data_IF_162945479084
#
_entry.id   IF_162945479084
#
_cell.length_a   1.000
_cell.length_b   1.000
_cell.length_c   1.000
_cell.angle_alpha   90.00
_cell.angle_beta   90.00
_cell.angle_gamma   90.00
#
_symmetry.space_group_name_H-M   'P 1'
#
loop_
_entity.id
_entity.type
_entity.pdbx_description
1 polymer ?
#
# COMPACT_ATOMS: atom_id res chain seq x y z
N UNK A 1 15.59 -9.85 -11.30
CA UNK A 1 15.20 -8.01 -10.21
C UNK A 1 14.27 -8.55 -8.49
N UNK A 2 14.69 -8.06 -7.48
CA UNK A 2 13.84 -8.25 -6.61
C UNK A 2 12.84 -7.27 -6.48
N UNK A 3 11.41 -7.77 -6.08
CA UNK A 3 10.49 -7.04 -5.20
C UNK A 3 10.57 -6.91 -3.61
N UNK A 4 10.05 -5.62 -3.18
CA UNK A 4 9.69 -5.50 -1.92
C UNK A 4 8.49 -6.22 -1.76
N UNK A 5 8.16 -7.05 -0.66
CA UNK A 5 7.09 -7.46 -0.62
C UNK A 5 6.20 -7.22 0.63
N UNK A 6 5.12 -6.23 0.73
CA UNK A 6 4.56 -6.08 2.13
C UNK A 6 3.50 -7.51 2.31
N UNK A 7 3.56 -7.54 3.40
CA UNK A 7 2.78 -9.24 4.20
C UNK A 7 2.00 -8.47 5.35
N UNK A 8 0.66 -9.19 4.92
CA UNK A 8 0.08 -8.97 6.06
C UNK A 8 0.12 -10.64 6.85
N UNK A 9 0.68 -10.36 8.16
CA UNK A 9 1.16 -11.62 9.14
C UNK A 9 -0.06 -11.46 10.32
N UNK A 10 -0.55 -12.33 10.58
CA UNK A 10 -2.01 -12.48 11.28
C UNK A 10 -1.33 -13.54 12.08
N UNK A 11 -0.82 -13.85 13.59
CA UNK A 11 -1.56 -15.50 14.84
C UNK A 11 -2.66 -15.27 15.31
N UNK A 12 -3.29 -15.64 14.88
CA UNK A 12 -4.40 -16.11 15.26
C UNK A 12 -4.44 -16.93 16.82
N UNK A 13 -5.64 -16.84 17.46
CA UNK A 13 -4.98 -17.55 19.31
C UNK A 13 -4.66 -18.31 19.06
N UNK A 14 -4.98 -19.47 18.56
CA UNK A 14 -4.31 -21.46 18.92
C UNK A 14 -3.86 -21.10 17.39
N UNK A 15 -3.36 -20.51 16.54
CA UNK A 15 -2.75 -21.13 15.80
C UNK A 15 -1.04 -21.23 15.80
N UNK A 16 -0.87 -22.75 15.04
CA UNK A 16 0.78 -22.67 15.73
C UNK A 16 1.91 -22.04 14.78
N UNK A 17 1.15 -21.42 13.60
CA UNK A 17 2.07 -20.43 12.46
C UNK A 17 1.52 -19.15 12.66
N UNK A 18 2.01 -18.11 11.99
CA UNK A 18 1.29 -16.86 11.58
C UNK A 18 0.77 -17.60 10.16
N UNK A 19 -0.63 -16.51 9.70
CA UNK A 19 -0.77 -16.66 8.08
C UNK A 19 -0.54 -15.28 7.74
N UNK A 20 0.43 -15.73 6.52
CA UNK A 20 0.88 -15.05 5.56
C UNK A 20 0.20 -14.71 4.35
N UNK A 21 -0.11 -13.02 4.21
CA UNK A 21 -0.52 -12.58 2.73
C UNK A 21 0.25 -11.44 2.26
N UNK A 22 0.54 -12.10 0.83
CA UNK A 22 0.95 -10.88 0.08
C UNK A 22 0.44 -9.91 -0.23
N UNK A 23 0.23 -8.79 -0.09
CA UNK A 23 -0.79 -7.48 -0.08
C UNK A 23 -0.67 -6.58 -1.26
N UNK A 24 0.84 -6.21 -1.47
CA UNK A 24 1.36 -5.65 -2.50
C UNK A 24 2.47 -5.86 -2.54
N UNK A 25 3.21 -5.86 -4.03
CA UNK A 25 4.60 -6.33 -4.39
C UNK A 25 5.37 -4.61 -4.87
N UNK A 26 6.16 -3.84 -4.53
CA UNK A 26 6.53 -2.62 -4.95
C UNK A 26 7.90 -2.46 -5.53
N UNK A 27 8.96 -1.83 -6.33
CA UNK A 27 10.05 -1.58 -7.07
C UNK A 27 10.77 -1.23 -6.12
N UNK A 28 10.30 -0.81 -5.25
CA UNK A 28 11.28 0.22 -4.52
C UNK A 28 10.83 0.07 -2.68
N UNK A 29 11.93 0.14 -1.86
CA UNK A 29 11.73 -0.04 -0.27
C UNK A 29 10.66 1.20 0.03
N UNK A 30 11.19 2.00 -0.31
CA UNK A 30 10.23 3.52 0.10
C UNK A 30 8.96 3.31 -0.47
N UNK A 31 8.38 3.00 -1.44
CA UNK A 31 7.03 2.63 -1.98
C UNK A 31 6.35 2.18 -1.16
N UNK A 32 6.76 0.78 -0.55
CA UNK A 32 6.56 -0.40 0.45
C UNK A 32 6.16 0.33 1.86
N UNK A 33 7.60 0.82 2.01
CA UNK A 33 7.33 2.15 3.52
C UNK A 33 6.31 2.89 3.31
N UNK A 34 5.98 3.71 2.66
CA UNK A 34 5.07 4.63 2.31
C UNK A 34 3.79 3.25 2.68
N UNK A 35 2.99 2.63 1.42
CA UNK A 35 2.22 1.89 1.69
C UNK A 35 2.11 1.11 3.40
N UNK A 36 2.76 1.05 4.51
CA UNK A 36 2.91 0.53 5.23
C UNK A 36 2.32 1.73 6.32
N UNK A 37 3.18 2.25 6.08
CA UNK A 37 3.00 3.74 7.38
C UNK A 37 1.58 4.46 7.03
N UNK A 38 0.72 3.96 5.50
CA UNK A 38 -0.80 4.39 5.45
C UNK A 38 -1.64 3.65 6.14
N UNK A 39 -1.41 2.37 5.80
CA UNK A 39 -2.10 1.53 6.19
C UNK A 39 -2.36 1.50 7.85
N UNK A 40 -1.07 1.45 8.84
CA UNK A 40 -1.30 1.72 10.07
C UNK A 40 -2.15 3.47 10.20
N UNK A 41 -1.58 4.52 9.75
CA UNK A 41 -2.07 5.65 10.05
C UNK A 41 -3.60 5.29 9.90
N UNK A 42 -4.45 4.96 8.68
CA UNK A 42 -5.68 4.90 8.70
C UNK A 42 -6.31 3.80 9.84
N UNK A 43 -5.79 3.09 9.85
CA UNK A 43 -6.51 2.21 11.26
C UNK A 43 -6.42 3.06 12.24
N UNK A 44 -5.54 3.94 12.63
CA UNK A 44 -5.41 4.84 13.71
C UNK A 44 -6.62 5.48 13.56
N UNK A 45 -6.95 6.50 12.22
CA UNK A 45 -7.99 7.20 12.02
C UNK A 45 -9.02 6.87 12.27
N UNK A 46 -9.58 5.59 11.56
CA UNK A 46 -11.10 4.94 11.98
C UNK A 46 -11.23 4.54 13.36
N UNK A 47 -10.17 4.61 14.11
CA UNK A 47 -10.30 4.81 15.62
C UNK A 47 -10.38 6.15 16.62
N UNK A 48 -10.09 7.15 15.70
CA UNK A 48 -10.25 8.30 16.01
C UNK A 48 -11.85 9.04 15.61
N UNK A 49 -12.59 8.17 14.41
CA UNK A 49 -13.64 8.58 13.96
C UNK A 49 -13.35 8.98 12.31
N UNK A 50 -12.36 9.64 12.18
CA UNK A 50 -11.99 10.08 11.28
C UNK A 50 -11.81 9.37 9.44
N UNK A 51 -12.81 10.37 8.86
CA UNK A 51 -12.24 9.66 7.32
C UNK A 51 -10.75 9.72 6.86
N UNK A 52 -10.44 7.93 6.69
CA UNK A 52 -9.24 7.53 5.86
C UNK A 52 -8.64 7.64 4.64
N UNK A 53 -7.94 8.17 4.64
CA UNK A 53 -7.19 8.45 3.08
C UNK A 53 -7.24 7.81 2.43
N UNK A 54 -7.40 6.53 2.41
CA UNK A 54 -8.32 5.03 1.84
C UNK A 54 -9.22 5.83 0.88
N UNK A 55 -10.53 5.77 2.16
CA UNK A 55 -11.58 6.68 1.41
C UNK A 55 -12.03 7.88 0.89
N UNK A 56 -11.21 8.76 0.91
CA UNK A 56 -10.98 9.65 0.15
C UNK A 56 -9.80 9.60 -1.38
N UNK A 57 -8.97 8.72 -1.16
CA UNK A 57 -8.62 8.23 -2.60
C UNK A 57 -9.32 7.60 -3.34
N UNK A 58 -10.01 6.99 -2.67
CA UNK A 58 -11.22 5.57 -3.34
C UNK A 58 -12.31 6.45 -4.17
N UNK A 59 -12.76 7.46 -3.43
CA UNK A 59 -13.79 8.48 -3.81
C UNK A 59 -13.00 9.58 -4.93
N UNK A 60 -12.41 10.13 -4.77
CA UNK A 60 -11.43 10.91 -5.89
C UNK A 60 -11.31 9.91 -6.93
N UNK A 61 -10.90 8.85 -7.21
CA UNK A 61 -10.13 8.26 -8.28
C UNK A 61 -8.66 8.31 -8.12
N UNK A 62 -7.95 7.40 -8.87
CA UNK A 62 -6.82 6.93 -8.99
C UNK A 62 -6.18 8.33 -9.92
N UNK A 63 -4.80 9.43 -9.16
CA UNK A 63 -4.56 9.81 -9.82
C UNK A 63 -3.72 9.80 -11.21
N UNK A 64 -4.04 10.41 -12.50
CA UNK A 64 -3.92 10.18 -13.67
C UNK A 64 -2.70 9.97 -14.38
N UNK A 65 -1.36 10.77 -13.22
CA UNK A 65 -0.20 10.56 -13.45
C UNK A 65 0.66 8.75 -12.46
N UNK A 66 -0.55 7.83 -12.74
CA UNK A 66 -0.67 6.72 -12.49
C UNK A 66 -0.78 5.57 -13.72
N UNK A 67 0.19 4.99 -14.35
CA UNK A 67 -0.62 4.06 -15.51
C UNK A 67 -0.46 2.52 -15.16
N UNK A 68 -2.42 1.92 -15.52
CA UNK A 68 -2.05 1.01 -14.75
C UNK A 68 -1.86 0.02 -15.92
N UNK A 69 -1.46 -0.45 -15.78
CA UNK A 69 -1.15 -2.11 -17.07
C UNK A 69 -1.38 -3.78 -16.29
N UNK A 70 -1.75 -4.28 -17.65
CA UNK A 70 -1.37 -5.46 -16.89
C UNK A 70 -0.58 -6.03 -15.97
N UNK A 71 -0.09 -7.26 -15.17
CA UNK A 71 0.83 -7.33 -14.14
C UNK A 71 1.52 -8.41 -15.48
N UNK A 72 2.87 -8.00 -14.95
CA UNK A 72 4.01 -9.06 -16.17
C UNK A 72 4.13 -10.76 -15.11
N UNK A 73 4.26 -11.11 -16.09
CA UNK A 73 3.74 -12.97 -15.94
C UNK A 73 4.58 -13.60 -15.03
N UNK A 74 6.26 -13.03 -14.99
CA UNK A 74 6.98 -13.45 -13.82
C UNK A 74 6.06 -13.14 -12.52
N UNK A 75 5.71 -11.71 -12.11
CA UNK A 75 5.04 -11.42 -10.91
C UNK A 75 3.85 -12.30 -10.91
N UNK A 76 2.73 -12.95 -11.72
CA UNK A 76 2.15 -13.56 -11.73
C UNK A 76 2.19 -15.23 -10.66
N UNK A 77 3.78 -15.37 -11.25
CA UNK A 77 3.91 -17.06 -11.37
C UNK A 77 4.62 -16.71 -9.74
N UNK A 78 5.23 -15.52 -9.52
CA UNK A 78 5.66 -15.71 -8.16
C UNK A 78 4.48 -15.78 -7.06
N UNK A 79 3.38 -15.01 -7.14
CA UNK A 79 1.75 -14.67 -6.24
C UNK A 79 1.48 -16.15 -6.20
N UNK A 80 1.27 -16.96 -7.38
CA UNK A 80 0.75 -17.92 -7.52
C UNK A 80 1.90 -18.92 -6.84
N UNK A 81 3.31 -19.09 -6.52
CA UNK A 81 4.02 -19.60 -5.90
C UNK A 81 3.97 -19.51 -4.17
N UNK A 82 4.08 -18.08 -3.71
CA UNK A 82 2.97 -17.94 -2.43
C UNK A 82 1.85 -18.05 -1.63
N UNK A 83 0.57 -18.00 -2.78
CA UNK A 83 -0.40 -18.37 -2.74
C UNK A 83 -1.11 -19.29 -3.36
N UNK A 84 -0.63 -20.86 -2.86
CA UNK A 84 -1.12 -21.89 -3.52
C UNK A 84 -3.04 -22.33 -3.64
N UNK A 85 -3.36 -21.50 -2.59
CA UNK A 85 -4.65 -21.16 -2.34
C UNK A 85 -5.62 -20.04 -3.47
N UNK A 86 -4.82 -19.67 -4.46
CA UNK A 86 -5.59 -19.16 -4.72
C UNK A 86 -6.11 -19.29 -6.13
N UNK A 87 -7.55 -18.98 -6.48
CA UNK A 87 -7.85 -19.39 -7.45
C UNK A 87 -7.50 -19.34 -9.33
N UNK A 88 -7.44 -20.07 -9.74
CA UNK A 88 -7.17 -20.46 -11.23
C UNK A 88 -7.33 -18.76 -12.06
N UNK A 89 -6.55 -18.40 -12.48
CA UNK A 89 -7.05 -17.47 -13.18
C UNK A 89 -7.13 -15.68 -12.81
N UNK A 90 -6.82 -16.06 -11.35
CA UNK A 90 -7.27 -14.88 -10.50
C UNK A 90 -6.73 -13.95 -10.38
N UNK A 91 -4.98 -14.31 -10.40
CA UNK A 91 -3.86 -13.32 -10.66
C UNK A 91 -3.78 -12.49 -12.43
N UNK A 92 -4.11 -13.38 -13.16
CA UNK A 92 -4.39 -12.95 -14.36
C UNK A 92 -5.15 -11.96 -14.80
N UNK A 93 -6.32 -12.29 -13.92
CA UNK A 93 -7.62 -11.09 -14.38
C UNK A 93 -7.59 -10.14 -13.16
N UNK A 94 -7.27 -9.81 -12.30
CA UNK A 94 -6.92 -8.98 -11.47
C UNK A 94 -5.77 -8.57 -10.94
N UNK A 95 -4.21 -8.53 -11.15
CA UNK A 95 -3.45 -8.18 -10.45
C UNK A 95 -3.35 -7.04 -11.64
N UNK A 96 -2.77 -5.82 -10.96
CA UNK A 96 -2.33 -4.62 -12.08
C UNK A 96 -1.07 -4.08 -10.95
N UNK A 97 -0.15 -3.54 -12.92
CA UNK A 97 1.01 -2.91 -12.15
C UNK A 97 0.19 -1.71 -12.18
N UNK A 98 0.80 -0.43 -11.23
CA UNK A 98 0.92 0.73 -10.97
C UNK A 98 2.08 1.32 -11.02
N UNK A 99 2.28 2.07 -12.57
CA UNK A 99 3.41 2.89 -12.52
C UNK A 99 3.25 3.97 -12.51
N UNK A 100 4.40 5.43 -11.50
CA UNK A 100 4.23 6.44 -11.93
C UNK A 100 4.84 6.83 -13.01
N UNK A 101 3.96 7.54 -14.10
CA UNK A 101 4.28 8.21 -15.24
C UNK A 101 5.81 8.83 -15.67
N UNK A 102 5.95 9.51 -14.42
CA UNK A 102 6.92 10.49 -14.11
C UNK A 102 8.54 9.71 -13.77
N UNK A 103 7.85 8.51 -13.37
CA UNK A 103 9.21 7.82 -12.51
C UNK A 103 9.04 6.17 -12.69
N UNK A 104 9.39 5.27 -13.95
CA UNK A 104 8.73 4.33 -14.55
C UNK A 104 9.46 3.10 -13.64
N UNK A 105 10.56 3.38 -12.97
CA UNK A 105 11.42 2.52 -12.00
C UNK A 105 10.64 2.20 -10.65
N UNK A 106 9.55 3.55 -10.68
CA UNK A 106 8.53 3.09 -9.49
C UNK A 106 6.76 3.07 -9.70
N UNK A 107 7.03 1.62 -9.42
CA UNK A 107 5.71 1.11 -9.02
C UNK A 107 5.68 -0.01 -8.34
N UNK A 108 4.41 -0.84 -8.42
CA UNK A 108 3.64 -1.59 -7.62
C UNK A 108 2.87 -2.74 -8.31
N UNK A 109 2.68 -3.45 -7.84
CA UNK A 109 1.82 -4.71 -7.98
C UNK A 109 0.35 -5.22 -6.84
N UNK A 110 -0.73 -4.57 -7.33
CA UNK A 110 -1.66 -4.64 -6.50
C UNK A 110 -3.23 -5.43 -7.15
N UNK A 111 -3.78 -6.07 -6.39
CA UNK A 111 -5.23 -6.10 -6.48
C UNK A 111 -6.26 -5.10 -6.00
N UNK A 112 -7.48 -4.97 -7.44
CA UNK A 112 -8.40 -3.71 -7.39
C UNK A 112 -8.87 -3.58 -5.55
N UNK A 113 -8.58 -4.44 -4.68
CA UNK A 113 -9.34 -3.73 -3.46
C UNK A 113 -7.67 -2.89 -2.75
N UNK A 114 -6.74 -2.49 -3.48
CA UNK A 114 -5.28 -2.31 -2.90
C UNK A 114 -5.42 -1.20 -3.66
N UNK A 115 -6.05 -0.62 -5.63
CA UNK A 115 -5.94 0.42 -6.17
C UNK A 115 -6.03 1.79 -5.36
N UNK A 116 -6.50 1.89 -4.68
CA UNK A 116 -6.65 3.50 -4.08
C UNK A 116 -5.33 3.73 -3.37
N UNK A 117 -5.13 2.59 -2.98
CA UNK A 117 -3.55 2.62 -2.02
C UNK A 117 -2.76 2.94 -2.96
N UNK A 118 -2.65 2.53 -4.29
CA UNK A 118 -1.32 2.85 -5.04
C UNK A 118 -0.92 4.50 -5.20
N UNK A 119 -2.04 5.56 -4.65
CA UNK A 119 -2.23 6.71 -4.38
C UNK A 119 -0.74 7.35 -3.66
N UNK A 120 -0.06 6.51 -3.14
CA UNK A 120 1.24 6.32 -2.04
C UNK A 120 2.49 6.75 -3.15
N UNK A 121 2.09 6.04 -4.29
CA UNK A 121 3.51 6.29 -5.79
C UNK A 121 3.55 7.38 -5.51
N UNK A 122 2.99 8.51 -5.83
CA UNK A 122 2.52 9.70 -6.18
C UNK A 122 3.49 10.55 -4.74
N UNK A 123 3.23 10.16 -3.76
CA UNK A 123 3.67 10.86 -2.39
C UNK A 123 5.08 10.90 -2.26
N UNK A 124 5.47 12.22 -1.62
CA UNK A 124 7.00 11.92 -0.97
C UNK A 124 6.36 11.38 0.44
N UNK A 125 7.42 11.16 1.61
CA UNK A 125 6.80 10.46 3.02
C UNK A 125 6.24 12.27 3.60
N UNK A 126 6.86 13.04 3.46
CA UNK A 126 6.68 14.55 3.86
C UNK A 126 5.24 14.83 3.60
N UNK A 127 5.01 14.36 2.10
CA UNK A 127 3.36 14.43 1.52
C UNK A 127 2.45 13.43 1.90
N UNK A 128 2.91 12.13 2.19
CA UNK A 128 2.28 11.18 2.82
C UNK A 128 1.78 11.46 4.31
N UNK A 129 2.90 12.34 5.40
CA UNK A 129 2.10 12.60 6.22
C UNK A 129 1.35 13.50 6.64
N UNK A 130 1.57 14.83 5.88
CA UNK A 130 0.99 15.94 5.65
C UNK A 130 -0.86 15.48 5.21
N UNK A 131 -0.88 14.67 4.60
CA UNK A 131 -2.09 13.88 3.86
C UNK A 131 -2.66 12.75 4.98
N UNK A 132 -1.97 12.04 6.42
CA UNK A 132 -2.36 10.89 7.06
C UNK A 132 -2.86 11.86 8.12
N UNK A 133 -1.96 12.94 8.49
CA UNK A 133 -2.45 14.13 9.67
C UNK A 133 -4.00 15.15 9.84
N UNK A 134 -4.12 14.90 7.84
CA UNK A 134 -5.35 16.18 8.03
C UNK A 134 -6.82 15.98 8.85
N UNK A 135 -7.10 16.85 9.69
CA UNK A 135 -8.32 16.52 10.25
C UNK A 135 -8.26 16.48 11.87
N UNK A 136 -6.82 15.60 12.01
CA UNK A 136 -5.93 15.31 13.35
C UNK A 136 -5.84 16.61 13.96
N UNK A 137 -6.54 16.84 15.20
CA UNK A 137 -5.95 17.82 16.18
C UNK A 137 -4.73 18.40 16.53
N UNK A 138 -3.89 19.69 16.06
CA UNK A 138 -3.09 20.51 16.31
C UNK A 138 -1.67 20.19 16.93
N UNK A 139 -2.26 19.39 18.15
CA UNK A 139 -1.35 19.53 19.50
C UNK A 139 -0.91 18.02 19.04
N UNK A 140 -2.08 16.91 19.05
CA UNK A 140 -1.42 15.47 18.75
C UNK A 140 -0.52 15.69 17.12
N UNK A 141 -0.84 16.15 16.18
CA UNK A 141 -0.17 16.30 14.91
C UNK A 141 1.47 17.05 14.92
N UNK A 142 1.36 17.96 15.76
CA UNK A 142 2.54 18.27 16.31
C UNK A 142 3.22 16.98 16.79
N UNK A 143 3.18 16.24 17.64
CA UNK A 143 3.91 15.19 18.38
C UNK A 143 4.60 14.38 17.31
N UNK A 144 3.78 13.45 15.91
CA UNK A 144 3.85 12.95 15.13
C UNK A 144 5.38 13.80 14.10
N UNK A 145 5.08 14.96 14.09
CA UNK A 145 5.80 15.78 12.72
C UNK A 145 7.56 15.79 13.79
N UNK A 146 7.24 16.15 15.24
CA UNK A 146 8.32 15.98 15.98
C UNK A 146 9.12 15.34 15.86
N UNK A 147 8.89 13.66 16.07
CA UNK A 147 9.33 12.63 16.09
C UNK A 147 10.52 12.25 14.83
N UNK A 148 9.99 12.76 13.08
CA UNK A 148 10.89 12.79 11.92
C UNK A 148 12.06 13.73 12.57
N UNK A 149 11.47 14.49 13.16
CA UNK A 149 13.11 15.46 13.13
C UNK A 149 14.87 14.89 14.07
N UNK A 150 14.14 13.66 14.28
CA UNK A 150 15.34 13.02 15.28
C UNK A 150 16.65 12.52 14.68
N UNK A 151 16.30 12.26 12.86
CA UNK A 151 16.60 11.29 12.63
C UNK A 151 17.71 11.91 11.52
#
# INVERSE_FOLDING_TARGET
MGYFSVLSSLKHERASQRDEEVRVLFSTFSDAGKYIIMRVADSARVSLRLQTQFVKWNHSGLDPRIAIEAADPDVINLLKSEYPGLEEGFAEQYLKRYTLTTRPDSYGFAFPEDEPRMQVLLLSFEELTEALLEGIPEDIALIARSQDNEY
#
